data_IF_752750577818
#
_entry.id   IF_752750577818
#
_cell.length_a   1.000
_cell.length_b   1.000
_cell.length_c   1.000
_cell.angle_alpha   90.00
_cell.angle_beta   90.00
_cell.angle_gamma   90.00
#
_symmetry.space_group_name_H-M   'P 1'
#
loop_
_entity.id
_entity.type
_entity.pdbx_description
1 polymer ?
#
# COMPACT_ATOMS: atom_id res chain seq x y z
N UNK A 1 14.96 -11.91 18.58
CA UNK A 1 14.54 -11.66 17.58
C UNK A 1 14.94 -12.27 16.57
N UNK A 2 14.06 -12.44 15.14
CA UNK A 2 14.63 -13.56 14.12
C UNK A 2 16.00 -12.26 13.23
N UNK A 3 16.01 -11.15 13.26
CA UNK A 3 16.99 -10.49 12.79
C UNK A 3 17.98 -10.47 13.77
N UNK A 4 18.22 -10.13 14.70
CA UNK A 4 19.79 -10.64 15.73
C UNK A 4 19.82 -12.00 15.29
N UNK A 5 19.30 -13.37 15.18
CA UNK A 5 20.22 -14.63 14.72
C UNK A 5 20.33 -14.46 13.62
N UNK A 6 20.06 -13.59 12.36
CA UNK A 6 20.47 -13.70 10.78
C UNK A 6 21.72 -12.98 10.80
N UNK A 7 21.55 -11.64 11.61
CA UNK A 7 22.81 -11.00 11.77
C UNK A 7 23.84 -11.35 12.48
N UNK A 8 23.69 -12.15 13.21
CA UNK A 8 24.71 -13.02 14.03
C UNK A 8 25.09 -14.22 12.98
N UNK A 9 24.09 -14.81 12.25
CA UNK A 9 25.32 -15.86 11.38
C UNK A 9 25.47 -15.16 10.63
N UNK A 10 25.20 -14.26 9.41
CA UNK A 10 25.90 -13.57 8.60
C UNK A 10 26.71 -12.71 8.95
N UNK A 11 26.80 -11.78 9.69
CA UNK A 11 27.88 -10.39 10.02
C UNK A 11 27.80 -9.69 9.19
N UNK A 12 28.40 -8.69 8.70
CA UNK A 12 28.89 -8.18 8.01
C UNK A 12 28.85 -8.70 6.09
N UNK A 13 28.06 -9.25 5.64
CA UNK A 13 28.04 -10.15 4.50
C UNK A 13 27.57 -9.13 3.55
N UNK A 14 28.38 -8.74 2.62
CA UNK A 14 28.04 -8.06 1.60
C UNK A 14 27.49 -8.60 0.28
N UNK A 15 27.29 -9.72 0.80
CA UNK A 15 26.31 -11.10 -1.00
C UNK A 15 25.51 -9.85 -1.12
N UNK A 16 25.39 -9.86 -2.03
CA UNK A 16 24.04 -9.11 -2.98
C UNK A 16 22.38 -9.63 -2.12
N UNK A 17 22.81 -10.87 -2.42
CA UNK A 17 20.93 -11.64 -1.97
C UNK A 17 20.88 -11.53 -0.41
N UNK A 18 22.02 -11.63 0.05
CA UNK A 18 22.08 -11.00 1.82
C UNK A 18 21.08 -9.99 1.84
N UNK A 19 21.69 -8.86 1.41
CA UNK A 19 21.23 -7.46 1.69
C UNK A 19 20.08 -7.45 0.87
N UNK A 20 19.69 -8.16 0.11
CA UNK A 20 18.19 -7.73 -0.49
C UNK A 20 17.13 -8.98 0.06
N UNK A 21 17.49 -9.95 0.76
CA UNK A 21 16.90 -10.38 2.11
C UNK A 21 16.73 -9.75 2.99
N UNK A 22 17.45 -9.08 3.93
CA UNK A 22 17.49 -8.67 5.02
C UNK A 22 16.92 -6.71 4.88
N UNK A 23 16.76 -6.70 3.23
CA UNK A 23 15.72 -5.31 2.81
C UNK A 23 14.29 -5.86 2.83
N UNK A 24 14.52 -6.66 2.15
CA UNK A 24 12.60 -7.62 2.17
C UNK A 24 12.00 -7.44 3.57
N UNK A 25 13.33 -8.69 4.73
CA UNK A 25 12.63 -8.42 5.95
C UNK A 25 12.46 -7.26 6.62
N UNK A 26 13.27 -6.35 6.87
CA UNK A 26 13.23 -4.78 7.75
C UNK A 26 12.26 -3.54 7.44
N UNK A 27 12.36 -3.82 5.60
CA UNK A 27 11.51 -2.76 5.08
C UNK A 27 10.12 -3.43 4.73
N UNK A 28 10.07 -3.73 3.18
CA UNK A 28 9.28 -4.49 2.35
C UNK A 28 7.99 -5.05 3.29
N UNK A 29 8.24 -6.30 4.24
CA UNK A 29 7.53 -6.93 4.53
C UNK A 29 6.70 -6.20 5.74
N UNK A 30 7.43 -5.39 6.66
CA UNK A 30 6.28 -4.55 7.49
C UNK A 30 6.19 -3.78 6.80
N UNK A 31 6.29 -2.79 6.22
CA UNK A 31 5.53 -2.03 5.09
C UNK A 31 4.05 -2.86 4.89
N UNK A 32 4.24 -3.93 3.71
CA UNK A 32 2.97 -4.46 3.51
C UNK A 32 2.29 -4.88 4.48
N UNK A 33 2.26 -5.98 5.74
CA UNK A 33 1.71 -6.14 6.68
C UNK A 33 1.01 -4.96 7.59
N UNK A 34 1.80 -3.90 8.06
CA UNK A 34 1.32 -3.00 8.84
C UNK A 34 0.45 -1.51 8.08
N UNK A 35 0.85 -1.89 7.23
CA UNK A 35 0.48 -0.07 5.97
C UNK A 35 -1.20 -0.54 6.51
N UNK A 36 -1.97 -1.31 6.10
CA UNK A 36 -3.46 -1.06 5.96
C UNK A 36 -4.08 -1.23 7.21
N UNK A 37 -3.76 -2.17 8.38
CA UNK A 37 -4.17 -2.68 9.27
C UNK A 37 -4.41 -1.67 10.76
N UNK A 38 -2.82 -1.02 10.64
CA UNK A 38 -2.35 -0.28 11.38
C UNK A 38 -2.16 0.78 11.30
N UNK A 39 -1.60 1.44 10.19
CA UNK A 39 -1.24 2.59 9.41
C UNK A 39 -2.27 3.66 9.16
N UNK A 40 -2.88 2.58 7.83
CA UNK A 40 -4.10 3.36 7.20
C UNK A 40 -5.28 3.57 7.94
N UNK A 41 -5.94 1.92 9.16
CA UNK A 41 -6.81 2.24 9.95
C UNK A 41 -6.74 3.43 11.44
N UNK A 42 -4.99 3.30 11.24
CA UNK A 42 -5.38 4.44 12.40
C UNK A 42 -6.25 5.89 12.50
N UNK A 43 -5.94 6.08 10.99
CA UNK A 43 -6.53 7.62 10.58
C UNK A 43 -5.53 8.55 10.92
N UNK A 44 -4.28 8.16 11.33
CA UNK A 44 -3.59 9.19 11.30
C UNK A 44 -2.72 9.85 10.22
N UNK A 45 -3.24 10.60 9.82
CA UNK A 45 -2.40 11.13 8.58
C UNK A 45 -0.43 11.37 7.95
N UNK A 46 -0.52 11.87 9.14
CA UNK A 46 1.08 12.14 9.33
C UNK A 46 2.16 10.99 9.54
N UNK A 47 1.72 10.06 10.13
CA UNK A 47 1.95 8.45 10.20
C UNK A 47 1.60 8.30 8.82
N UNK A 48 0.80 8.43 7.89
CA UNK A 48 0.29 7.64 6.52
C UNK A 48 1.34 8.22 5.88
N UNK A 49 1.81 9.51 5.43
CA UNK A 49 2.63 10.30 4.42
C UNK A 49 3.89 9.35 4.21
N UNK A 50 4.61 9.35 5.53
CA UNK A 50 5.98 8.41 5.45
C UNK A 50 6.07 7.43 4.78
N UNK A 51 4.94 6.55 5.43
CA UNK A 51 4.87 5.31 5.18
C UNK A 51 4.39 5.00 3.24
N UNK A 52 3.49 6.21 3.05
CA UNK A 52 3.76 6.27 1.22
C UNK A 52 4.55 6.66 0.37
N UNK A 53 5.35 7.58 1.47
CA UNK A 53 6.94 8.21 0.29
C UNK A 53 7.59 6.48 0.45
N UNK A 54 7.81 5.80 1.18
CA UNK A 54 8.58 4.85 1.38
C UNK A 54 7.89 3.93 0.47
N UNK A 55 7.03 3.74 0.30
CA UNK A 55 5.71 3.27 -1.26
C UNK A 55 6.38 3.52 -2.26
N UNK A 56 6.37 5.25 -2.31
CA UNK A 56 6.87 5.80 -3.88
C UNK A 56 8.15 5.43 -4.64
N UNK A 57 8.84 4.98 -2.99
CA UNK A 57 10.24 4.54 -3.70
C UNK A 57 10.76 3.05 -4.20
N UNK A 58 9.61 2.11 -3.24
CA UNK A 58 9.61 0.85 -3.22
C UNK A 58 9.38 0.38 -4.84
N UNK A 59 7.68 1.39 -4.67
CA UNK A 59 7.41 0.92 -6.52
C UNK A 59 8.02 1.76 -7.85
N UNK A 60 8.71 2.49 -8.09
CA UNK A 60 9.21 3.49 -8.53
C UNK A 60 10.58 2.22 -8.84
N UNK A 61 11.45 2.34 -7.38
CA UNK A 61 12.64 0.83 -7.68
C UNK A 61 11.86 -0.57 -8.73
N UNK A 62 11.26 -0.74 -7.88
CA UNK A 62 10.58 -2.07 -8.63
C UNK A 62 9.91 -2.04 -9.95
N UNK A 63 9.72 -0.64 -10.64
CA UNK A 63 8.98 -0.66 -11.96
C UNK A 63 7.63 -0.65 -11.58
N UNK A 64 6.77 -0.81 -10.46
CA UNK A 64 5.07 -0.91 -10.85
C UNK A 64 4.36 -0.41 -10.91
N UNK A 65 4.17 -0.21 -12.45
CA UNK A 65 3.63 0.67 -13.31
C UNK A 65 2.23 1.62 -12.82
N UNK A 66 1.32 0.56 -12.39
CA UNK A 66 0.54 1.07 -11.60
C UNK A 66 0.13 1.68 -10.40
N UNK A 67 1.11 1.50 -9.68
CA UNK A 67 1.14 2.18 -8.14
C UNK A 67 2.45 3.48 -8.35
N UNK A 68 3.23 3.49 -8.81
CA UNK A 68 4.25 4.52 -9.51
C UNK A 68 3.54 5.63 -9.20
N UNK A 69 2.85 6.45 -9.84
CA UNK A 69 1.95 7.10 -10.62
C UNK A 69 1.14 7.40 -9.71
N UNK A 70 0.36 6.94 -9.04
CA UNK A 70 -0.87 6.51 -8.11
C UNK A 70 -0.42 7.25 -6.50
N UNK A 71 0.80 6.09 -6.32
CA UNK A 71 1.23 6.74 -5.12
C UNK A 71 2.07 8.31 -4.79
N UNK A 72 2.37 8.59 -6.16
CA UNK A 72 3.01 10.36 -6.59
C UNK A 72 1.69 11.01 -6.54
N UNK A 73 0.89 10.85 -7.11
CA UNK A 73 -0.57 11.67 -7.13
C UNK A 73 -0.94 12.01 -5.83
N UNK A 74 -0.87 10.93 -4.96
CA UNK A 74 -1.52 11.00 -3.65
C UNK A 74 -0.75 11.21 -2.77
N UNK A 75 0.28 11.65 -2.92
CA UNK A 75 1.24 12.36 -1.95
C UNK A 75 0.85 13.97 -2.37
N UNK A 76 1.55 14.00 -3.92
CA UNK A 76 1.28 15.19 -4.73
C UNK A 76 -0.23 16.39 -4.17
N UNK A 77 -1.20 15.39 -4.39
CA UNK A 77 -2.69 15.83 -4.36
C UNK A 77 -2.81 15.96 -2.55
N UNK A 78 -1.91 15.50 -1.93
CA UNK A 78 -2.01 15.82 -0.44
C UNK A 78 -1.52 17.24 -0.29
N UNK A 79 -0.40 17.31 -0.80
CA UNK A 79 0.32 18.95 -0.64
C UNK A 79 -1.03 19.77 -1.11
N UNK A 80 -0.89 19.86 -2.34
CA UNK A 80 -1.99 20.97 -2.45
C UNK A 80 -3.30 20.63 -2.53
N UNK A 81 -3.55 19.59 -1.43
CA UNK A 81 -5.24 19.99 -0.52
C UNK A 81 -4.70 21.24 0.75
N UNK A 82 -3.38 20.73 1.21
CA UNK A 82 -3.37 21.09 2.36
C UNK A 82 -2.62 23.06 1.76
N UNK A 83 -2.60 23.03 0.80
CA UNK A 83 -2.54 24.54 0.71
C UNK A 83 -3.73 24.96 -0.16
N UNK A 84 -4.18 24.70 -0.64
CA UNK A 84 -5.67 25.31 -1.82
C UNK A 84 -6.79 24.70 -0.83
N UNK A 85 -7.07 23.75 -0.32
CA UNK A 85 -8.43 23.25 0.31
C UNK A 85 -8.09 22.77 1.77
N UNK A 86 -8.04 23.80 2.93
CA UNK A 86 -8.18 23.35 4.04
C UNK A 86 -8.83 22.80 4.57
N UNK A 87 -9.92 22.91 4.43
CA UNK A 87 -11.15 21.85 5.29
C UNK A 87 -10.72 20.28 4.69
N UNK A 88 -11.11 20.48 3.50
CA UNK A 88 -10.84 18.84 3.37
C UNK A 88 -9.10 18.50 3.71
N UNK A 89 -8.50 18.98 3.52
CA UNK A 89 -7.33 18.61 4.42
C UNK A 89 -7.68 18.09 5.79
N UNK A 90 -8.01 18.99 6.33
CA UNK A 90 -8.55 18.86 8.30
C UNK A 90 -9.37 17.38 7.97
N UNK A 91 -10.42 17.51 7.40
CA UNK A 91 -10.97 16.35 7.74
C UNK A 91 -10.31 15.19 7.03
N UNK A 92 -9.53 14.73 6.18
CA UNK A 92 -8.75 13.98 5.97
C UNK A 92 -7.72 13.63 6.67
N UNK A 93 -7.43 14.61 7.21
CA UNK A 93 -6.45 14.33 8.73
C UNK A 93 -7.13 13.33 10.04
N UNK A 94 -8.46 13.75 10.43
CA UNK A 94 -9.92 13.29 10.91
C UNK A 94 -10.23 11.61 10.85
N UNK A 95 -10.60 11.85 9.33
CA UNK A 95 -10.82 10.52 8.89
C UNK A 95 -9.99 9.62 7.38
N UNK A 96 -8.97 9.84 7.83
CA UNK A 96 -8.58 9.09 6.75
C UNK A 96 -9.27 7.75 6.47
N UNK A 97 -8.99 6.92 7.76
CA UNK A 97 -9.53 5.46 7.71
C UNK A 97 -11.11 4.96 7.30
N UNK A 98 -11.82 6.80 7.14
CA UNK A 98 -13.26 6.43 6.26
C UNK A 98 -13.33 6.29 4.95
N UNK A 99 -12.17 7.39 4.45
CA UNK A 99 -11.82 7.05 3.32
C UNK A 99 -11.45 5.86 2.25
N UNK A 100 -12.13 4.60 2.26
CA UNK A 100 -11.89 3.48 2.33
C UNK A 100 -11.43 3.25 0.43
N UNK A 101 -11.00 2.55 -0.39
CA UNK A 101 -10.81 2.45 -1.48
C UNK A 101 -12.47 1.87 -1.89
N UNK A 102 -13.57 1.50 -1.38
CA UNK A 102 -14.08 0.74 -1.93
C UNK A 102 -15.33 1.47 -1.39
N UNK A 103 -15.20 2.44 -0.36
CA UNK A 103 -16.31 3.49 -0.36
C UNK A 103 -16.18 4.60 -1.55
N UNK A 104 -14.99 4.89 -1.78
CA UNK A 104 -14.68 6.01 -2.96
C UNK A 104 -14.89 5.11 -4.20
N UNK A 105 -14.46 4.06 -4.82
CA UNK A 105 -14.72 3.07 -5.94
C UNK A 105 -16.55 3.36 -5.73
N UNK A 106 -17.42 2.78 -4.63
CA UNK A 106 -18.62 2.72 -4.86
C UNK A 106 -19.60 4.47 -5.04
N UNK A 107 -18.92 5.37 -4.59
CA UNK A 107 -19.31 7.08 -4.89
C UNK A 107 -18.87 6.86 -6.17
N UNK A 108 -17.79 6.81 -6.96
CA UNK A 108 -17.49 7.36 -8.12
C UNK A 108 -18.80 6.49 -9.35
N UNK A 109 -18.66 4.94 -9.10
CA UNK A 109 -19.41 4.08 -9.51
C UNK A 109 -21.40 4.83 -9.62
N UNK A 110 -21.54 5.34 -8.45
CA UNK A 110 -23.27 5.72 -8.88
C UNK A 110 -22.94 7.24 -9.34
N UNK A 111 -21.60 8.36 -8.71
CA UNK A 111 -22.02 9.70 -9.48
C UNK A 111 -21.85 8.97 -11.25
N UNK A 112 -20.60 8.03 -11.64
CA UNK A 112 -20.62 7.54 -12.92
C UNK A 112 -21.84 7.18 -13.66
N UNK A 113 -22.75 6.63 -12.84
CA UNK A 113 -24.63 5.63 -13.42
C UNK A 113 -25.50 6.98 -13.55
N UNK A 114 -25.15 7.95 -12.16
CA UNK A 114 -26.41 9.52 -12.30
C UNK A 114 -25.93 10.31 -13.35
N UNK A 115 -24.45 10.34 -14.10
CA UNK A 115 -24.40 11.72 -14.88
C UNK A 115 -23.98 11.28 -16.49
N UNK A 116 -24.01 12.42 -17.53
CA UNK A 116 -24.56 11.87 -18.94
C UNK A 116 -22.73 12.29 -19.16
N UNK A 117 -22.35 11.42 -20.67
CA UNK A 117 -21.42 11.81 -20.76
C UNK A 117 -20.77 13.10 -21.76
N UNK A 118 -21.84 14.16 -21.53
CA UNK A 118 -22.16 15.18 -21.89
C UNK A 118 -21.98 16.58 -20.98
N UNK A 119 -22.20 15.94 -19.78
CA UNK A 119 -22.18 16.92 -18.30
C UNK A 119 -20.78 17.68 -18.47
N UNK A 120 -20.90 19.00 -18.14
CA UNK A 120 -19.59 20.11 -17.65
C UNK A 120 -19.42 19.22 -16.51
N UNK A 121 -18.33 19.87 -16.71
CA UNK A 121 -17.55 19.91 -14.95
C UNK A 121 -18.59 20.40 -13.72
N UNK A 122 -18.84 21.67 -13.80
CA UNK A 122 -19.97 22.42 -13.14
C UNK A 122 -21.38 21.75 -12.59
N UNK A 123 -21.49 20.95 -13.79
CA UNK A 123 -22.86 20.21 -13.44
C UNK A 123 -22.66 18.91 -12.91
N UNK A 124 -21.35 18.18 -13.49
CA UNK A 124 -20.82 16.87 -12.39
C UNK A 124 -20.47 17.50 -10.78
N UNK A 125 -20.28 18.72 -10.57
CA UNK A 125 -19.68 19.39 -9.18
C UNK A 125 -21.53 19.24 -8.51
N UNK A 126 -22.59 19.82 -9.06
CA UNK A 126 -23.87 20.10 -8.44
C UNK A 126 -24.24 19.00 -8.50
N UNK A 127 -24.49 18.19 -9.27
CA UNK A 127 -24.84 16.28 -9.54
C UNK A 127 -24.26 15.92 -8.14
N UNK A 128 -22.80 15.97 -7.74
CA UNK A 128 -22.35 15.17 -6.80
C UNK A 128 -22.61 15.54 -5.31
N UNK A 129 -22.34 17.13 -5.21
CA UNK A 129 -23.35 17.72 -4.38
C UNK A 129 -24.57 17.07 -4.02
N UNK A 130 -25.64 17.37 -4.64
CA UNK A 130 -26.74 16.74 -4.73
C UNK A 130 -27.05 15.22 -4.26
N UNK A 131 -26.62 14.25 -4.52
CA UNK A 131 -26.43 13.11 -4.63
C UNK A 131 -25.74 13.01 -2.94
N UNK A 132 -24.74 13.40 -2.74
CA UNK A 132 -24.56 14.11 -1.08
C UNK A 132 -25.68 14.33 -0.42
N UNK A 133 -26.54 15.38 -0.56
CA UNK A 133 -26.94 16.13 0.27
C UNK A 133 -28.44 15.20 0.15
N UNK A 134 -29.30 14.10 -0.53
CA UNK A 134 -30.63 13.55 -1.01
C UNK A 134 -30.35 12.28 0.22
N UNK A 135 -29.62 12.14 0.93
CA UNK A 135 -28.86 10.93 2.11
C UNK A 135 -28.72 9.93 0.82
N UNK A 136 -27.61 9.53 1.27
CA UNK A 136 -27.70 8.39 2.66
C UNK A 136 -29.31 7.35 2.99
N UNK A 137 -30.09 7.20 1.72
CA UNK A 137 -31.17 6.67 1.33
C UNK A 137 -30.61 5.27 2.08
N UNK A 138 -31.95 4.47 2.03
CA UNK A 138 -31.94 3.18 3.12
C UNK A 138 -30.68 2.08 2.10
N UNK A 139 -30.87 2.72 0.85
CA UNK A 139 -29.65 2.18 -0.01
C UNK A 139 -28.54 1.86 0.61
N UNK A 140 -28.30 2.91 1.05
CA UNK A 140 -26.59 3.52 1.42
C UNK A 140 -25.82 2.33 2.40
N UNK A 141 -26.56 2.02 3.02
CA UNK A 141 -26.12 0.70 4.06
C UNK A 141 -26.21 -0.78 3.39
N UNK A 142 -27.57 -0.97 2.75
CA UNK A 142 -27.65 -2.03 1.66
C UNK A 142 -26.48 -2.18 0.56
N UNK A 143 -26.00 -1.09 -0.04
CA UNK A 143 -24.65 -1.03 -0.70
C UNK A 143 -23.44 -1.04 -0.49
N UNK A 144 -23.42 0.24 0.65
CA UNK A 144 -22.07 0.17 0.86
C UNK A 144 -21.38 -0.41 2.47
N UNK A 145 -22.62 -0.99 3.26
CA UNK A 145 -21.71 -1.93 4.35
C UNK A 145 -22.47 -3.40 3.46
N UNK A 146 -21.08 -3.86 2.73
CA UNK A 146 -21.44 -5.27 2.58
C UNK A 146 -20.97 -5.71 3.56
N UNK A 147 -21.90 -6.75 4.11
CA UNK A 147 -22.05 -7.74 5.09
C UNK A 147 -20.79 -8.15 4.43
N UNK A 148 -19.44 -8.18 5.01
CA UNK A 148 -18.15 -8.29 4.58
C UNK A 148 -17.92 -9.85 4.74
N UNK A 149 -18.40 -10.79 3.50
CA UNK A 149 -18.08 -12.36 3.81
C UNK A 149 -16.80 -12.37 2.94
N UNK A 150 -16.43 -11.65 2.67
CA UNK A 150 -14.22 -11.92 1.92
C UNK A 150 -13.55 -12.14 3.13
N UNK A 151 -13.44 -13.65 3.44
CA UNK A 151 -11.80 -13.56 4.60
C UNK A 151 -13.32 -14.62 5.47
N UNK A 152 -14.49 -14.81 5.85
CA UNK A 152 -15.08 -15.96 6.40
C UNK A 152 -14.77 -17.19 6.20
N UNK A 153 -14.29 -17.80 5.08
CA UNK A 153 -13.09 -19.25 5.14
C UNK A 153 -12.11 -19.26 6.16
N UNK A 154 -12.26 -20.10 6.68
CA UNK A 154 -10.63 -20.33 7.23
C UNK A 154 -9.93 -20.46 5.83
N UNK A 155 -9.23 -19.77 5.47
CA UNK A 155 -8.30 -19.92 4.67
C UNK A 155 -6.74 -20.43 5.10
N UNK A 156 -6.82 -21.85 5.22
CA UNK A 156 -5.39 -22.35 5.48
C UNK A 156 -4.31 -21.79 4.68
N UNK A 157 -3.12 -21.21 5.49
CA UNK A 157 -2.36 -20.61 4.88
C UNK A 157 -0.81 -21.14 4.64
N UNK A 158 -1.03 -22.44 5.46
CA UNK A 158 -0.34 -23.66 5.78
C UNK A 158 0.72 -23.88 4.68
N UNK A 159 0.39 -24.49 3.26
CA UNK A 159 0.83 -24.52 2.16
C UNK A 159 1.95 -23.06 1.26
N UNK A 160 0.98 -21.85 1.96
CA UNK A 160 1.88 -20.93 1.59
C UNK A 160 3.20 -20.40 2.16
N UNK A 161 2.74 -20.86 3.48
CA UNK A 161 3.71 -20.06 4.67
C UNK A 161 4.87 -21.25 4.58
N UNK A 162 4.62 -22.65 4.21
CA UNK A 162 5.71 -23.80 3.67
C UNK A 162 6.54 -23.44 3.04
N UNK A 163 5.46 -22.99 1.41
CA UNK A 163 6.70 -22.64 0.30
C UNK A 163 7.29 -21.52 0.62
N UNK A 164 7.43 -20.34 1.30
CA UNK A 164 7.68 -19.12 1.49
C UNK A 164 8.62 -19.66 2.53
N UNK A 165 8.49 -20.22 3.24
CA UNK A 165 9.76 -20.84 4.38
C UNK A 165 10.46 -21.51 3.54
N UNK A 166 10.46 -22.55 2.87
CA UNK A 166 11.53 -23.40 1.69
C UNK A 166 12.33 -22.14 0.98
N UNK A 167 11.52 -21.37 0.49
CA UNK A 167 12.38 -20.21 -0.31
C UNK A 167 13.48 -19.39 0.41
N UNK A 168 12.74 -19.24 1.67
CA UNK A 168 13.49 -18.37 2.28
C UNK A 168 14.99 -19.29 2.75
N UNK A 169 14.76 -20.31 3.05
CA UNK A 169 15.84 -21.35 3.60
C UNK A 169 17.05 -21.91 2.52
N UNK A 170 16.19 -21.78 1.07
CA UNK A 170 17.09 -21.81 0.16
C UNK A 170 17.84 -20.86 -0.35
N UNK A 171 17.35 -19.79 0.14
CA UNK A 171 18.04 -18.42 -0.23
C UNK A 171 19.15 -18.47 0.88
N UNK A 172 19.46 -18.61 2.29
CA UNK A 172 19.78 -18.41 2.92
C UNK A 172 21.44 -19.23 2.85
N UNK A 173 20.86 -20.33 2.60
CA UNK A 173 21.79 -21.49 2.38
C UNK A 173 22.70 -21.36 1.00
N UNK A 174 22.20 -20.77 0.27
CA UNK A 174 23.18 -20.31 -0.93
C UNK A 174 24.11 -19.08 -0.58
N UNK A 175 23.75 -17.88 0.07
CA UNK A 175 24.62 -17.05 0.82
C UNK A 175 25.54 -18.03 1.70
N UNK A 176 24.99 -18.79 2.51
CA UNK A 176 25.90 -19.35 3.46
C UNK A 176 27.35 -20.38 2.63
N UNK A 177 26.94 -20.77 1.48
CA UNK A 177 27.59 -21.68 0.22
C UNK A 177 28.70 -20.48 -0.05
N UNK A 178 27.91 -19.20 -0.35
CA UNK A 178 28.97 -17.70 -0.69
C UNK A 178 29.93 -17.21 0.00
N UNK A 179 29.52 -17.21 1.32
CA UNK A 179 30.28 -16.99 2.10
C UNK A 179 31.93 -17.11 2.15
N UNK A 180 32.28 -18.64 1.80
CA UNK A 180 33.70 -19.42 1.53
C UNK A 180 34.19 -19.26 0.28
N UNK A 181 33.18 -18.78 -0.71
CA UNK A 181 33.74 -18.46 -2.06
C UNK A 181 33.45 -17.31 -2.36
N UNK A 182 33.76 -16.09 -2.07
CA UNK A 182 32.84 -14.74 -2.88
C UNK A 182 33.12 -14.75 -4.08
N UNK A 183 31.76 -14.51 -4.93
CA UNK A 183 31.39 -14.35 -6.59
C UNK A 183 31.98 -13.01 -6.55
N UNK A 184 33.15 -12.77 -7.75
CA UNK A 184 33.25 -11.31 -8.04
C UNK A 184 32.32 -11.12 -9.02
N UNK A 185 31.84 -9.85 -8.65
CA UNK A 185 31.05 -9.17 -9.03
C UNK A 185 31.73 -8.88 -10.66
N UNK A 186 31.72 -8.64 -11.34
CA UNK A 186 31.91 -8.81 -13.04
C UNK A 186 31.79 -7.13 -12.80
N UNK A 187 33.04 -6.44 -13.08
CA UNK A 187 32.93 -4.61 -13.05
C UNK A 187 32.00 -4.96 -14.60
N UNK A 188 30.97 -4.35 -14.50
CA UNK A 188 30.33 -3.17 -15.83
C UNK A 188 31.10 -2.38 -15.96
N UNK A 189 31.51 -2.28 -17.05
CA UNK A 189 32.23 -1.24 -17.76
C UNK A 189 31.69 -0.54 -18.10
N UNK A 190 31.90 1.08 -17.16
CA UNK A 190 31.02 1.84 -17.78
C UNK A 190 31.61 2.47 -19.10
#
# INVERSE_FOLDING_TARGET
MLRSKVLNLFKLCKDLEYVCLLYLFEEVLPLLFFHYPVIFRSSNLENYLPIMRRFAVLFTCWRRRHYDKSTLSLLSDTVHQKMNNKQYFTMKQQMLAAITEKKVEIWHSLLRDSIERHYTTQQIRLHAQLLSVNKLQREFRRHFVPEYQRGTGERDQTLLAGRSAEFIIKKLQLVAKNLHSPKQVSQVKR
#
